data_IF_378127150451
#
_entry.id   IF_378127150451
#
_cell.length_a   1.000
_cell.length_b   1.000
_cell.length_c   1.000
_cell.angle_alpha   90.00
_cell.angle_beta   90.00
_cell.angle_gamma   90.00
#
_symmetry.space_group_name_H-M   'P 1'
#
loop_
_entity.id
_entity.type
_entity.pdbx_description
1 polymer ?
#
# COMPACT_ATOMS: atom_id res chain seq x y z
N UNK A 1 7.72 8.38 -26.14
CA UNK A 1 6.12 7.35 -25.84
C UNK A 1 5.97 7.01 -24.88
N UNK A 2 4.60 6.40 -24.32
CA UNK A 2 4.56 6.25 -23.27
C UNK A 2 4.27 4.39 -23.25
N UNK A 3 4.34 4.12 -21.82
CA UNK A 3 3.99 2.46 -21.70
C UNK A 3 3.12 1.57 -22.10
N UNK A 4 2.90 0.95 -23.33
CA UNK A 4 1.86 -0.06 -23.52
C UNK A 4 1.34 -1.37 -22.66
N UNK A 5 0.25 -1.10 -22.58
CA UNK A 5 0.05 -2.74 -22.02
C UNK A 5 -1.24 -3.46 -22.83
N UNK A 6 -1.21 -4.55 -22.71
CA UNK A 6 -1.70 -5.62 -23.46
C UNK A 6 -1.95 -6.92 -23.01
N UNK A 7 -2.80 -7.81 -23.31
CA UNK A 7 -2.66 -9.38 -23.39
C UNK A 7 -2.56 -10.69 -24.17
N UNK A 8 -1.39 -11.37 -23.82
CA UNK A 8 -1.53 -12.03 -24.84
C UNK A 8 -1.34 -13.33 -23.87
N UNK A 9 -1.65 -14.65 -24.41
CA UNK A 9 -1.86 -16.00 -23.95
C UNK A 9 -1.62 -16.09 -22.36
N UNK A 10 -2.92 -15.23 -21.76
CA UNK A 10 -3.51 -14.68 -20.48
C UNK A 10 -1.93 -14.09 -19.56
N UNK A 11 -0.95 -13.54 -20.36
CA UNK A 11 -0.18 -13.03 -19.46
C UNK A 11 -0.53 -11.14 -20.18
N UNK A 12 -0.05 -10.76 -18.59
CA UNK A 12 0.16 -9.30 -18.83
C UNK A 12 1.52 -8.61 -19.72
N UNK A 13 1.08 -7.84 -20.47
CA UNK A 13 2.58 -7.68 -21.77
C UNK A 13 2.60 -6.10 -21.28
N UNK A 14 3.87 -5.79 -21.23
CA UNK A 14 4.06 -4.64 -20.59
C UNK A 14 5.62 -4.07 -21.49
N UNK A 15 5.10 -3.11 -22.28
CA UNK A 15 6.08 -2.30 -23.55
C UNK A 15 6.83 -1.37 -23.28
N UNK A 16 7.76 -0.86 -22.81
CA UNK A 16 8.35 0.33 -22.81
C UNK A 16 9.36 0.80 -23.82
N UNK A 17 9.51 2.56 -24.00
CA UNK A 17 10.46 2.36 -25.04
C UNK A 17 12.09 2.09 -24.67
N UNK A 18 12.75 1.86 -25.15
CA UNK A 18 14.05 1.57 -24.46
C UNK A 18 14.51 0.50 -23.36
N UNK A 19 13.13 -0.40 -22.97
CA UNK A 19 13.43 -1.49 -22.36
C UNK A 19 12.86 -3.01 -22.98
N UNK A 20 12.96 -4.24 -22.35
CA UNK A 20 12.89 -5.36 -22.89
C UNK A 20 11.19 -5.28 -22.39
N UNK A 21 11.01 -5.93 -23.34
CA UNK A 21 9.48 -6.71 -22.80
C UNK A 21 9.28 -7.39 -21.67
N UNK A 22 8.24 -6.96 -21.31
CA UNK A 22 8.04 -7.91 -19.67
C UNK A 22 6.60 -8.63 -20.56
N UNK A 23 6.82 -9.81 -19.66
CA UNK A 23 5.42 -10.33 -19.76
C UNK A 23 5.20 -11.01 -18.08
N UNK A 24 3.69 -11.20 -17.85
CA UNK A 24 3.53 -11.51 -15.91
C UNK A 24 2.07 -12.12 -16.43
N UNK A 25 2.06 -13.83 -15.63
CA UNK A 25 0.77 -13.98 -15.39
C UNK A 25 -0.37 -13.34 -14.89
N UNK A 26 -1.37 -13.22 -15.39
CA UNK A 26 -2.61 -12.34 -14.74
C UNK A 26 -3.07 -12.92 -13.64
N UNK A 27 -2.78 -14.32 -13.29
CA UNK A 27 -3.35 -14.94 -12.19
C UNK A 27 -2.68 -14.69 -10.41
N UNK A 28 -1.48 -14.04 -11.20
CA UNK A 28 -0.63 -13.82 -9.84
C UNK A 28 -0.47 -12.52 -9.40
N UNK A 29 -1.20 -11.69 -10.49
CA UNK A 29 -1.42 -10.22 -10.31
C UNK A 29 -2.60 -10.08 -9.27
N UNK A 30 -2.75 -9.41 -8.17
CA UNK A 30 -3.75 -8.88 -7.50
C UNK A 30 -3.91 -6.96 -7.44
N UNK A 31 -3.18 -6.67 -7.85
CA UNK A 31 -2.86 -5.02 -8.10
C UNK A 31 -1.89 -4.52 -9.27
N UNK A 32 -2.77 -3.91 -9.82
CA UNK A 32 -1.79 -3.11 -11.14
C UNK A 32 -2.20 -1.60 -10.99
N UNK A 33 -0.54 -1.10 -11.13
CA UNK A 33 -0.67 0.35 -10.54
C UNK A 33 -0.44 0.53 -11.36
N UNK A 34 -1.15 2.06 -12.59
CA UNK A 34 -0.48 2.41 -13.38
C UNK A 34 -0.28 3.98 -13.63
N UNK A 35 1.04 4.21 -13.55
CA UNK A 35 1.64 5.48 -12.86
C UNK A 35 2.47 6.08 -14.17
N UNK A 36 1.91 6.30 -15.14
CA UNK A 36 2.21 6.81 -16.49
C UNK A 36 1.35 7.65 -16.93
N UNK A 37 1.49 8.86 -16.95
CA UNK A 37 -0.02 9.33 -18.09
C UNK A 37 0.22 9.47 -19.65
N UNK A 38 1.18 8.79 -19.60
CA UNK A 38 1.37 8.01 -21.49
C UNK A 38 0.90 7.01 -21.98
N UNK A 39 0.57 6.13 -20.87
CA UNK A 39 0.06 4.41 -20.62
C UNK A 39 -1.15 4.55 -21.65
N UNK A 40 -0.71 3.58 -22.76
CA UNK A 40 -1.98 3.08 -23.45
C UNK A 40 -2.15 1.51 -23.12
N UNK A 41 -3.34 1.47 -23.40
CA UNK A 41 -3.78 -0.23 -23.04
C UNK A 41 -4.61 -0.13 -24.01
N UNK A 42 -4.75 -1.86 -24.56
CA UNK A 42 -6.21 -2.75 -25.13
C UNK A 42 -7.01 -2.60 -23.97
N UNK A 43 -8.58 -2.86 -24.29
CA UNK A 43 -9.62 -3.41 -23.47
C UNK A 43 -9.69 -4.43 -22.61
N UNK A 44 -8.98 -5.73 -23.58
CA UNK A 44 -8.77 -6.45 -22.99
C UNK A 44 -8.12 -7.09 -21.83
N UNK A 45 -6.72 -5.91 -21.52
CA UNK A 45 -6.03 -5.79 -20.15
C UNK A 45 -7.54 -5.92 -18.91
N UNK A 46 -8.34 -4.49 -18.93
CA UNK A 46 -9.12 -4.26 -18.21
C UNK A 46 -9.81 -6.13 -17.71
N UNK A 47 -10.52 -6.60 -18.87
CA UNK A 47 -11.19 -7.07 -18.94
C UNK A 47 -10.63 -8.83 -18.18
N UNK A 48 -9.16 -9.06 -18.78
CA UNK A 48 -8.71 -10.48 -18.45
C UNK A 48 -8.14 -10.05 -16.75
N UNK A 49 -7.90 -8.92 -16.56
CA UNK A 49 -7.45 -8.69 -14.96
C UNK A 49 -8.59 -8.68 -13.86
N UNK A 50 -9.94 -8.17 -14.29
CA UNK A 50 -11.03 -8.01 -13.51
C UNK A 50 -11.62 -9.41 -13.34
N UNK A 51 -11.40 -10.31 -14.62
CA UNK A 51 -11.86 -11.54 -14.51
C UNK A 51 -11.30 -12.60 -13.41
N UNK A 52 -9.75 -11.83 -13.39
CA UNK A 52 -8.68 -12.84 -12.76
C UNK A 52 -8.85 -11.96 -10.92
N UNK A 53 -9.75 -11.12 -10.70
CA UNK A 53 -9.97 -10.51 -9.54
C UNK A 53 -8.54 -9.46 -8.93
N UNK A 54 -8.06 -9.29 -10.13
CA UNK A 54 -6.84 -8.05 -9.90
C UNK A 54 -7.77 -6.58 -9.65
N UNK A 55 -7.14 -5.72 -9.29
CA UNK A 55 -7.60 -4.25 -9.20
C UNK A 55 -6.61 -3.50 -9.79
N UNK A 56 -7.19 -2.98 -10.73
CA UNK A 56 -6.52 -1.72 -11.71
C UNK A 56 -6.58 -0.43 -11.12
N UNK A 57 -5.11 0.04 -10.50
CA UNK A 57 -5.42 1.39 -9.85
C UNK A 57 -4.73 2.37 -11.19
N UNK A 58 -5.35 3.53 -10.90
CA UNK A 58 -4.86 4.71 -12.11
C UNK A 58 -4.58 5.87 -10.90
N UNK A 59 -2.93 6.76 -11.16
CA UNK A 59 -2.27 7.69 -10.37
C UNK A 59 -3.01 8.93 -10.90
N UNK A 60 -3.14 10.31 -9.96
CA UNK A 60 -2.95 11.51 -10.53
C UNK A 60 -1.49 11.91 -10.61
N UNK A 61 -1.10 13.29 -11.00
CA UNK A 61 -0.41 14.07 -11.14
C UNK A 61 0.77 14.01 -10.44
N UNK A 62 0.00 13.55 -8.92
CA UNK A 62 0.79 13.89 -7.94
C UNK A 62 1.41 12.07 -7.57
N UNK A 63 1.29 11.47 -8.17
CA UNK A 63 1.81 9.95 -8.44
C UNK A 63 0.93 9.45 -6.78
N UNK A 64 -0.62 9.71 -6.25
CA UNK A 64 -1.73 9.36 -5.51
C UNK A 64 -2.40 9.17 -6.46
N UNK A 65 -3.07 7.20 -5.98
CA UNK A 65 -4.11 6.78 -6.39
C UNK A 65 -5.36 7.94 -6.55
N UNK A 66 -5.64 8.25 -8.14
CA UNK A 66 -6.53 8.94 -8.27
C UNK A 66 -7.76 8.27 -8.39
N UNK A 67 -8.22 6.87 -8.91
CA UNK A 67 -9.19 6.09 -9.36
C UNK A 67 -8.86 4.56 -9.48
N UNK A 68 -10.17 3.80 -9.41
CA UNK A 68 -9.65 2.46 -9.46
C UNK A 68 -10.55 1.71 -9.87
N UNK A 69 -10.75 0.76 -10.66
CA UNK A 69 -11.46 -0.49 -11.19
C UNK A 69 -11.05 -1.79 -10.24
N UNK A 70 -12.88 -2.06 -10.37
CA UNK A 70 -12.94 -3.18 -9.31
C UNK A 70 -13.63 -3.91 -10.15
N UNK A 71 -13.59 -5.55 -9.71
CA UNK A 71 -14.41 -6.24 -10.23
C UNK A 71 -16.11 -6.10 -9.84
N UNK A 72 -17.10 -5.88 -10.64
CA UNK A 72 -18.42 -6.05 -10.09
C UNK A 72 -18.98 -6.96 -9.24
N UNK A 73 -18.68 -8.54 -9.70
CA UNK A 73 -19.18 -9.71 -9.44
C UNK A 73 -18.14 -10.69 -8.51
N UNK A 74 -17.28 -10.06 -7.71
CA UNK A 74 -15.84 -9.54 -6.93
C UNK A 74 -16.28 -11.80 -6.01
N UNK A 75 -17.64 -11.82 -5.41
CA UNK A 75 -17.94 -12.19 -4.44
C UNK A 75 -19.17 -12.15 -3.99
N UNK A 76 -20.14 -13.69 -4.33
CA UNK A 76 -21.64 -13.90 -3.85
C UNK A 76 -22.33 -12.96 -2.55
N UNK A 77 -21.31 -13.45 -1.49
CA UNK A 77 -21.40 -12.55 -0.08
C UNK A 77 -20.89 -10.80 0.26
N UNK A 78 -20.65 -10.21 -1.19
CA UNK A 78 -20.17 -8.78 -0.97
C UNK A 78 -21.22 -8.23 -0.57
N UNK A 79 -22.54 -7.93 -0.94
CA UNK A 79 -23.31 -7.29 -0.22
C UNK A 79 -23.51 -7.55 1.19
N UNK A 80 -23.68 -8.62 1.60
CA UNK A 80 -23.76 -9.18 3.12
C UNK A 80 -23.11 -8.89 3.87
N UNK A 81 -21.22 -8.77 3.49
CA UNK A 81 -20.55 -8.52 4.09
C UNK A 81 -20.98 -6.57 3.86
N UNK A 82 -20.83 -5.93 2.91
CA UNK A 82 -21.20 -4.27 3.49
C UNK A 82 -22.07 -4.38 4.15
N UNK A 83 -23.50 -4.78 4.73
CA UNK A 83 -24.33 -4.44 5.23
C UNK A 83 -24.02 -4.98 6.92
N UNK A 84 -23.37 -5.70 6.78
CA UNK A 84 -22.90 -6.47 8.23
C UNK A 84 -21.84 -5.17 8.88
N UNK A 85 -21.17 -4.85 7.33
CA UNK A 85 -20.27 -3.76 8.11
C UNK A 85 -21.01 -2.23 9.11
N UNK A 86 -21.67 -1.77 7.67
CA UNK A 86 -22.39 -0.87 7.96
C UNK A 86 -23.52 -0.98 9.77
N UNK A 87 -24.53 -2.59 9.81
CA UNK A 87 -25.25 -1.83 10.74
C UNK A 87 -24.20 -2.11 11.76
N UNK A 88 -22.83 -2.52 11.78
CA UNK A 88 -22.33 -2.79 12.95
C UNK A 88 -22.29 -1.99 14.12
N UNK A 89 -22.26 -2.15 15.20
CA UNK A 89 -22.72 -1.09 16.62
C UNK A 89 -21.21 -0.82 16.79
N UNK A 90 -21.20 0.01 17.83
CA UNK A 90 -20.32 1.33 18.05
C UNK A 90 -19.35 0.12 19.01
N UNK A 91 -19.70 -0.28 19.92
CA UNK A 91 -18.62 -1.58 20.88
C UNK A 91 -17.83 -2.30 19.79
N UNK A 92 -18.76 -3.10 18.58
CA UNK A 92 -17.69 -3.30 17.71
C UNK A 92 -16.82 -3.08 16.79
N UNK A 93 -17.17 -2.09 16.56
CA UNK A 93 -16.04 -1.08 15.72
C UNK A 93 -15.07 -0.34 16.66
N UNK A 94 -15.53 -0.21 17.86
CA UNK A 94 -13.91 0.29 19.22
C UNK A 94 -13.44 -0.99 19.34
N UNK A 95 -13.56 -2.01 19.50
CA UNK A 95 -12.62 -3.80 19.57
C UNK A 95 -12.27 -3.84 18.08
N UNK A 96 -12.97 -3.70 16.57
CA UNK A 96 -11.75 -3.49 15.77
C UNK A 96 -10.76 -3.16 15.82
N UNK A 97 -11.27 -1.40 16.10
CA UNK A 97 -10.31 -0.20 16.30
C UNK A 97 -9.17 -0.65 17.11
N UNK A 98 -9.83 -1.02 18.08
CA UNK A 98 -8.44 -1.23 19.17
C UNK A 98 -7.88 -2.45 18.37
N UNK A 99 -8.00 -3.67 18.13
CA UNK A 99 -7.43 -4.90 17.39
C UNK A 99 -6.21 -4.74 16.22
N UNK A 100 -6.72 -3.02 15.68
CA UNK A 100 -5.98 -2.76 14.37
C UNK A 100 -5.25 -1.80 14.69
N UNK A 101 -5.51 -1.01 16.07
CA UNK A 101 -3.95 -0.26 16.46
C UNK A 101 -3.46 -0.94 17.26
N UNK A 102 -3.61 -2.06 17.87
CA UNK A 102 -2.49 -2.94 18.66
C UNK A 102 -1.41 -3.62 17.73
N UNK A 103 -2.50 -3.89 16.59
CA UNK A 103 -1.68 -4.89 15.41
C UNK A 103 -0.37 -3.53 15.24
N UNK A 104 -1.29 -2.57 14.46
CA UNK A 104 -0.14 -1.76 13.55
C UNK A 104 1.09 -1.13 14.58
N UNK A 105 1.12 -0.96 16.29
CA UNK A 105 1.90 -0.72 16.94
C UNK A 105 2.90 -1.62 17.28
N UNK A 106 2.25 -2.71 17.01
CA UNK A 106 3.51 -4.13 16.95
C UNK A 106 4.17 -4.41 16.02
N UNK A 107 3.25 -4.05 14.94
CA UNK A 107 4.01 -4.14 13.25
C UNK A 107 5.68 -2.77 13.44
N UNK A 108 4.75 -1.57 13.84
CA UNK A 108 5.91 -0.98 14.21
C UNK A 108 7.27 -1.10 14.85
N UNK A 109 6.95 -1.40 15.85
CA UNK A 109 8.31 -2.27 17.00
C UNK A 109 8.77 -3.10 16.13
N UNK A 110 8.33 -4.08 15.47
CA UNK A 110 8.92 -4.97 14.85
C UNK A 110 10.10 -4.70 13.62
N UNK A 111 9.50 -3.45 13.27
CA UNK A 111 10.63 -3.12 11.90
C UNK A 111 11.35 -2.22 12.43
N UNK A 112 10.66 -1.31 13.87
CA UNK A 112 12.03 -0.06 13.90
C UNK A 112 13.18 -1.52 15.15
N UNK A 113 13.02 -2.49 15.41
CA UNK A 113 13.76 -3.88 15.82
C UNK A 113 14.67 -4.53 14.97
N UNK A 114 14.12 -4.78 13.75
CA UNK A 114 14.77 -5.08 12.59
C UNK A 114 16.07 -3.99 12.61
N UNK A 115 15.35 -2.61 11.99
CA UNK A 115 16.31 -1.90 11.53
C UNK A 115 17.41 -1.31 12.63
N UNK A 116 16.98 -1.07 13.86
CA UNK A 116 18.06 -0.23 14.99
C UNK A 116 18.45 -1.60 15.91
N UNK A 117 17.42 -2.34 16.31
CA UNK A 117 17.90 -3.43 17.26
C UNK A 117 17.76 -3.41 18.03
N UNK A 118 16.54 -2.40 18.26
CA UNK A 118 15.36 -2.58 19.84
C UNK A 118 13.89 -1.88 18.86
N UNK A 119 12.99 -2.41 19.87
CA UNK A 119 11.53 -2.12 19.48
C UNK A 119 10.88 -0.28 20.18
N UNK A 120 11.90 0.32 20.43
CA UNK A 120 11.99 1.68 21.03
C UNK A 120 10.71 1.65 22.02
N UNK A 121 10.26 0.59 22.46
CA UNK A 121 8.68 0.46 23.60
C UNK A 121 7.41 0.66 22.91
N UNK A 122 7.64 0.07 21.59
CA UNK A 122 6.26 -0.01 21.03
C UNK A 122 5.24 -1.44 21.24
N UNK A 123 6.44 -2.58 21.72
CA UNK A 123 5.46 -3.42 21.66
C UNK A 123 4.87 -3.02 23.38
N UNK A 124 5.25 -2.81 24.51
CA UNK A 124 4.36 -2.69 25.60
C UNK A 124 3.30 -1.77 25.52
N UNK A 125 3.72 -1.00 24.73
CA UNK A 125 2.62 0.49 24.21
C UNK A 125 1.41 -0.28 23.70
N UNK A 126 1.64 -1.64 22.54
CA UNK A 126 0.80 -2.25 21.76
C UNK A 126 -0.20 -3.34 22.49
N UNK A 127 0.28 -3.38 23.84
CA UNK A 127 -0.48 -4.27 24.41
C UNK A 127 -1.58 -3.73 25.70
N UNK A 128 -0.91 -2.30 25.47
CA UNK A 128 -2.19 -1.06 26.75
C UNK A 128 -2.98 -0.73 26.16
N UNK A 129 -3.16 -0.93 24.29
CA UNK A 129 -4.70 -0.28 23.63
C UNK A 129 -5.65 -0.83 23.99
N UNK A 130 -6.62 0.12 24.56
CA UNK A 130 -7.81 -0.34 25.16
C UNK A 130 -9.15 -0.10 23.59
N UNK A 131 -10.26 -0.48 24.27
CA UNK A 131 -11.44 -0.38 22.99
C UNK A 131 -11.54 1.07 22.56
N UNK A 132 -11.35 1.38 21.49
CA UNK A 132 -11.58 2.45 20.72
C UNK A 132 -9.97 3.89 20.63
N UNK A 133 -8.96 3.26 21.26
CA UNK A 133 -8.03 3.87 21.61
C UNK A 133 -8.17 4.90 22.29
N UNK A 134 -8.81 5.30 23.91
CA UNK A 134 -9.30 6.27 24.06
C UNK A 134 -7.82 6.94 24.38
N UNK A 135 -6.77 6.58 25.28
CA UNK A 135 -5.35 7.27 24.97
C UNK A 135 -4.82 7.52 24.31
N UNK A 136 -5.09 7.63 22.94
CA UNK A 136 -4.38 7.84 21.47
C UNK A 136 -3.13 6.99 21.90
N UNK A 137 -2.85 5.87 21.81
CA UNK A 137 -1.51 5.29 22.14
C UNK A 137 -0.92 5.59 20.67
N UNK A 138 -2.08 5.20 19.63
CA UNK A 138 -1.28 5.44 18.10
C UNK A 138 -0.59 6.48 17.71
N UNK A 139 -0.79 7.71 18.17
CA UNK A 139 -0.17 9.13 18.08
C UNK A 139 1.01 8.84 18.92
N UNK A 140 0.93 8.44 20.03
CA UNK A 140 2.42 8.10 20.84
C UNK A 140 3.17 6.96 20.40
N UNK A 141 2.79 6.06 19.60
CA UNK A 141 3.92 5.05 19.16
C UNK A 141 4.09 5.75 17.55
N UNK A 142 3.66 6.47 17.13
CA UNK A 142 4.19 7.36 15.79
C UNK A 142 5.10 8.15 15.94
N UNK A 143 4.52 9.08 17.29
CA UNK A 143 5.90 10.14 17.76
C UNK A 143 7.28 9.54 17.79
N UNK A 144 7.25 8.07 18.72
CA UNK A 144 8.81 6.82 19.05
C UNK A 144 8.82 6.41 18.20
N UNK A 145 7.98 6.39 16.47
CA UNK A 145 8.64 5.47 15.52
C UNK A 145 9.16 5.93 14.28
N UNK A 146 8.35 7.20 14.11
CA UNK A 146 9.45 7.95 12.90
C UNK A 146 10.69 8.47 13.46
N UNK A 147 10.46 9.15 14.46
CA UNK A 147 12.25 9.26 14.81
C UNK A 147 12.63 8.42 15.17
N UNK A 148 12.82 7.41 15.74
CA UNK A 148 13.67 5.75 15.67
C UNK A 148 13.92 5.51 14.48
N UNK A 149 13.04 6.01 13.85
CA UNK A 149 13.56 5.33 12.03
C UNK A 149 14.12 6.29 10.91
N UNK A 150 14.38 7.11 11.44
CA UNK A 150 14.94 7.90 10.15
C UNK A 150 15.34 9.38 10.57
N UNK A 151 15.94 9.17 12.21
CA UNK A 151 16.69 10.22 13.43
C UNK A 151 15.41 11.32 13.54
N UNK A 152 16.23 12.17 14.62
CA UNK A 152 15.48 12.69 15.67
C UNK A 152 15.10 14.10 15.13
N UNK A 153 15.28 14.37 13.93
CA UNK A 153 14.86 15.77 13.02
C UNK A 153 13.83 15.28 12.54
N UNK A 154 13.53 13.86 11.77
CA UNK A 154 12.66 13.78 11.27
C UNK A 154 11.05 13.77 11.52
N UNK A 155 10.57 14.92 10.87
CA UNK A 155 9.07 14.80 10.80
C UNK A 155 7.80 14.05 9.57
N UNK A 156 6.88 13.67 10.03
CA UNK A 156 6.43 13.05 8.97
C UNK A 156 5.10 14.00 8.79
N UNK A 157 4.90 14.31 7.59
CA UNK A 157 4.05 15.65 6.59
C UNK A 157 3.83 14.65 5.50
N UNK A 158 2.33 15.42 5.23
CA UNK A 158 2.01 15.16 3.87
C UNK A 158 2.05 16.00 2.91
N UNK A 159 3.41 16.92 3.06
CA UNK A 159 3.87 17.58 1.81
C UNK A 159 4.99 16.33 0.98
N UNK A 160 4.97 16.85 -0.55
CA UNK A 160 5.32 15.71 -1.06
C UNK A 160 6.91 16.06 -1.37
N UNK A 161 7.74 15.86 -0.35
CA UNK A 161 9.41 16.52 -0.11
C UNK A 161 10.19 14.96 0.45
N UNK A 162 11.00 14.87 -0.33
CA UNK A 162 12.45 13.55 0.14
C UNK A 162 11.66 12.25 0.86
N UNK A 163 12.03 11.88 1.78
CA UNK A 163 11.84 10.62 2.62
C UNK A 163 9.71 10.67 2.43
N UNK A 164 9.24 12.15 2.66
CA UNK A 164 7.67 12.08 2.72
C UNK A 164 6.92 11.53 1.50
N UNK A 165 7.33 12.06 0.33
CA UNK A 165 7.01 12.07 -0.51
C UNK A 165 6.70 10.16 -0.99
N UNK A 166 8.28 9.52 -0.60
CA UNK A 166 7.66 7.96 -0.81
C UNK A 166 7.06 7.14 0.46
N UNK A 167 7.00 7.50 1.42
CA UNK A 167 5.88 7.26 2.37
C UNK A 167 4.54 7.90 1.86
N UNK A 168 4.59 8.87 1.19
CA UNK A 168 2.79 9.17 1.13
C UNK A 168 2.44 8.47 -0.19
N UNK A 169 3.14 8.08 -1.03
CA UNK A 169 3.07 7.16 -2.17
C UNK A 169 2.83 5.88 -1.91
N UNK A 170 3.68 4.97 -1.08
CA UNK A 170 3.40 3.84 -0.54
C UNK A 170 1.98 3.91 0.82
N UNK A 171 1.71 4.63 1.21
CA UNK A 171 0.81 4.84 1.97
C UNK A 171 -0.58 4.92 1.40
N UNK A 172 -0.45 6.16 0.34
CA UNK A 172 -1.63 5.87 -0.56
C UNK A 172 -2.00 4.63 -1.27
N UNK A 173 -0.95 3.92 -1.89
CA UNK A 173 -1.28 3.04 -2.82
C UNK A 173 -1.44 1.50 -1.73
N UNK A 174 -0.91 1.84 -0.54
CA UNK A 174 -1.68 0.36 0.17
C UNK A 174 -2.70 0.21 1.15
N UNK A 175 -3.12 1.78 1.61
CA UNK A 175 -4.38 1.93 2.33
C UNK A 175 -5.37 1.40 1.32
N UNK A 176 -5.46 1.98 -0.22
CA UNK A 176 -6.57 1.59 -1.01
C UNK A 176 -6.45 0.14 -1.46
N UNK A 177 -5.76 -0.62 -1.09
CA UNK A 177 -5.72 -2.08 -2.06
C UNK A 177 -5.95 -3.49 -0.45
N UNK A 178 -5.68 -2.96 0.41
CA UNK A 178 -5.89 -3.68 1.74
C UNK A 178 -6.47 -4.71 1.87
N UNK A 179 -8.26 -4.14 1.90
CA UNK A 179 -9.30 -4.93 1.71
C UNK A 179 -9.85 -6.04 0.41
N UNK A 180 -8.91 -6.09 -0.57
CA UNK A 180 -9.11 -6.65 -1.20
C UNK A 180 -8.35 -8.23 -1.19
N UNK A 181 -6.98 -8.18 -0.70
CA UNK A 181 -6.28 -9.09 -0.52
C UNK A 181 -6.33 -10.36 0.21
N UNK A 182 -7.74 -9.95 1.13
CA UNK A 182 -8.55 -11.25 1.90
C UNK A 182 -9.67 -11.92 1.89
N UNK A 183 -10.33 -11.63 0.54
CA UNK A 183 -11.20 -11.82 0.20
C UNK A 183 -12.75 -10.84 1.31
N UNK A 184 -12.10 -10.13 1.82
CA UNK A 184 -13.23 -9.13 2.57
C UNK A 184 -13.68 -7.91 1.90
N UNK A 185 -15.14 -8.35 1.30
CA UNK A 185 -15.64 -7.31 0.80
C UNK A 185 -15.08 -6.22 1.28
N UNK A 186 -14.26 -4.95 0.94
CA UNK A 186 -14.39 -3.50 1.55
C UNK A 186 -14.90 -2.39 1.18
N UNK A 187 -15.17 -2.01 2.60
CA UNK A 187 -15.60 -0.81 2.91
C UNK A 187 -14.43 0.17 2.70
N UNK A 188 -14.80 1.06 1.73
CA UNK A 188 -14.19 2.43 1.99
C UNK A 188 -14.09 2.76 3.29
N UNK A 189 -14.98 2.57 4.55
CA UNK A 189 -14.97 3.69 5.78
C UNK A 189 -13.64 3.21 6.65
N UNK A 190 -12.83 1.59 5.96
CA UNK A 190 -11.55 1.34 7.23
C UNK A 190 -10.81 2.70 6.56
N UNK A 191 -11.12 3.77 6.44
CA UNK A 191 -10.25 5.23 6.58
C UNK A 191 -9.13 4.87 6.90
N UNK A 192 -7.69 4.33 7.37
CA UNK A 192 -6.56 4.60 8.34
C UNK A 192 -5.27 3.77 8.63
N UNK A 193 -5.42 2.64 7.28
CA UNK A 193 -4.11 1.66 7.68
C UNK A 193 -3.14 1.97 6.50
N UNK A 194 -2.71 2.81 6.12
CA UNK A 194 -1.64 3.20 5.21
C UNK A 194 0.49 2.48 5.34
N UNK A 195 -0.02 2.18 7.13
CA UNK A 195 1.59 2.05 7.26
C UNK A 195 2.17 0.49 7.00
N UNK A 196 1.31 -0.67 7.56
CA UNK A 196 1.68 -1.68 7.41
C UNK A 196 2.57 -1.83 6.35
N UNK A 197 2.01 -1.52 5.47
CA UNK A 197 2.55 -2.18 3.89
C UNK A 197 3.87 -1.57 3.31
N UNK A 198 4.38 -0.26 3.94
CA UNK A 198 5.29 0.22 3.79
C UNK A 198 6.71 -0.54 4.72
N UNK A 199 6.08 -0.99 6.00
CA UNK A 199 6.61 -1.89 7.12
C UNK A 199 7.84 -3.42 6.51
N UNK A 200 6.24 -3.58 5.24
CA UNK A 200 6.87 -4.87 4.75
C UNK A 200 7.91 -4.49 3.66
N UNK A 201 7.56 -3.35 2.94
CA UNK A 201 8.76 -2.87 2.14
C UNK A 201 9.84 -2.68 2.49
N UNK A 202 9.54 -1.84 3.76
CA UNK A 202 11.31 -1.19 4.16
C UNK A 202 11.82 -2.53 5.18
N UNK A 203 11.04 -3.50 6.00
CA UNK A 203 11.82 -5.18 6.29
C UNK A 203 12.20 -6.00 5.27
N UNK A 204 11.96 -6.41 3.86
CA UNK A 204 12.51 -6.71 2.98
C UNK A 204 13.99 -6.22 2.53
N UNK A 205 14.35 -5.10 2.65
CA UNK A 205 15.56 -4.22 2.63
C UNK A 205 17.05 -5.11 3.18
N UNK A 206 16.67 -5.75 4.23
CA UNK A 206 18.03 -6.36 4.36
C UNK A 206 18.05 -8.26 3.72
N UNK A 207 17.51 -8.17 2.93
CA UNK A 207 18.44 -9.26 2.14
C UNK A 207 18.09 -8.71 0.58
N UNK A 208 18.99 -8.74 0.10
CA UNK A 208 19.43 -8.11 -1.36
C UNK A 208 18.53 -7.03 -1.79
N UNK A 209 18.59 -6.00 -2.45
CA UNK A 209 18.25 -5.10 -3.44
C UNK A 209 17.45 -5.87 -4.67
N UNK A 210 17.04 -6.97 -4.46
CA UNK A 210 15.73 -7.02 -5.13
C UNK A 210 14.34 -6.83 -4.91
N UNK A 211 13.71 -5.78 -5.17
CA UNK A 211 12.78 -4.97 -5.77
C UNK A 211 12.24 -6.43 -6.58
N UNK A 212 11.46 -6.81 -6.48
CA UNK A 212 10.71 -7.13 -7.84
C UNK A 212 10.67 -6.66 -8.86
N UNK A 213 10.64 -7.13 -9.95
CA UNK A 213 11.32 -5.83 -11.19
C UNK A 213 9.85 -4.87 -11.44
N UNK A 214 8.62 -5.16 -10.81
CA UNK A 214 7.53 -4.19 -10.79
C UNK A 214 8.57 -3.05 -10.48
N UNK A 215 8.59 -3.36 -8.84
CA UNK A 215 8.96 -1.61 -7.91
C UNK A 215 10.13 -0.79 -8.81
N UNK A 216 10.92 -1.63 -9.33
CA UNK A 216 11.97 -0.64 -10.40
C UNK A 216 11.46 -0.07 -11.34
N UNK A 217 10.17 -0.78 -11.81
CA UNK A 217 9.73 0.44 -12.93
C UNK A 217 8.88 1.78 -12.58
N UNK A 218 8.70 2.01 -11.39
CA UNK A 218 7.65 2.95 -10.58
C UNK A 218 9.18 4.40 -10.08
N UNK A 219 10.67 4.00 -10.10
CA UNK A 219 10.75 5.03 -9.62
C UNK A 219 12.39 5.42 -10.90
N UNK A 220 12.39 6.17 -11.62
CA UNK A 220 13.66 6.72 -12.37
C UNK A 220 14.91 6.79 -11.27
N UNK A 221 16.31 6.59 -11.40
CA UNK A 221 17.45 7.12 -10.47
C UNK A 221 16.91 8.53 -10.75
N UNK A 222 17.60 8.75 -9.21
CA UNK A 222 17.62 10.53 -9.21
C UNK A 222 19.06 10.47 -10.24
N UNK A 223 19.00 11.62 -10.92
CA UNK A 223 19.95 11.90 -11.54
C UNK A 223 20.75 12.91 -10.67
N UNK A 224 22.05 12.44 -10.57
CA UNK A 224 23.13 13.42 -10.01
C UNK A 224 22.85 14.84 -10.46
N UNK A 225 22.60 15.78 -10.40
CA UNK A 225 22.43 17.49 -10.64
C UNK A 225 23.95 17.47 -10.38
N UNK A 226 24.94 17.55 -10.95
CA UNK A 226 25.88 18.17 -11.43
C UNK A 226 26.07 19.57 -10.91
N UNK A 227 26.67 20.05 -9.99
CA UNK A 227 27.01 21.19 -9.36
C UNK A 227 27.97 22.51 -10.53
N UNK A 228 27.52 22.95 -11.07
CA UNK A 228 28.08 24.05 -11.51
C UNK A 228 27.33 25.71 -11.56
#
# INVERSE_FOLDING_TARGET
>A
MGTRLSVAHHQLVVERPEMPKATLPIEDLGVVIVDDARATYTQAVFLELLAAGATVMVTGRDHLPAGMMLPLAAHHVQTERHRAQVEANLPTKKRIWQALIAAKIAQQGAVLDNFTGHHGGLLPLAKRVRSGDPDNLEAQAAQRYWPGLFGKDFRRDRRPDGINAALNYGCGHAGRNRPRRRGLGTDPLVRGFPQQSLESILSRRRSAWTLPPLCRLACPPSGERDRR
#
